data_IF_051548303871
#
_entry.id   IF_051548303871
#
_cell.length_a   1.000
_cell.length_b   1.000
_cell.length_c   1.000
_cell.angle_alpha   90.00
_cell.angle_beta   90.00
_cell.angle_gamma   90.00
#
_symmetry.space_group_name_H-M   'P 1'
#
loop_
_entity.id
_entity.type
_entity.pdbx_description
1 polymer ?
#
# COMPACT_ATOMS: atom_id res chain seq x y z
N UNK A 1 9.96 -16.18 0.29
CA UNK A 1 10.18 -16.07 2.00
C UNK A 1 9.18 -15.75 2.74
N UNK A 2 8.52 -16.78 3.35
CA UNK A 2 7.69 -17.01 4.54
C UNK A 2 8.18 -15.75 5.66
N UNK A 3 7.47 -14.93 5.87
CA UNK A 3 7.59 -13.64 6.80
C UNK A 3 6.34 -13.47 7.82
N UNK A 4 6.51 -12.79 8.70
CA UNK A 4 5.36 -12.35 9.66
C UNK A 4 5.16 -10.53 9.08
N UNK A 5 4.13 -9.98 8.84
CA UNK A 5 4.27 -8.73 8.28
C UNK A 5 2.89 -8.14 9.45
N UNK A 6 3.29 -7.17 9.36
CA UNK A 6 1.97 -5.87 9.97
C UNK A 6 2.19 -4.62 9.37
N UNK A 7 1.02 -4.03 9.25
CA UNK A 7 0.44 -3.17 8.10
C UNK A 7 -0.09 -2.43 9.05
N UNK A 8 0.82 -1.27 8.98
CA UNK A 8 -0.48 -0.11 9.74
C UNK A 8 -0.45 1.19 8.95
N UNK A 9 -1.73 1.52 8.54
CA UNK A 9 -2.11 2.81 7.85
C UNK A 9 -2.28 4.07 8.90
N UNK A 10 -1.40 5.00 8.95
CA UNK A 10 -1.98 6.50 9.30
C UNK A 10 -2.32 7.26 8.52
N UNK A 11 -3.75 7.95 8.66
CA UNK A 11 -4.42 8.68 7.81
C UNK A 11 -4.30 10.15 8.41
N UNK A 12 -3.50 10.95 7.63
CA UNK A 12 -2.94 12.28 7.89
C UNK A 12 -3.67 13.13 7.87
N UNK A 13 -5.11 13.28 7.24
CA UNK A 13 -5.76 14.11 7.62
C UNK A 13 -6.51 13.92 8.82
N UNK A 14 -6.90 13.09 9.06
CA UNK A 14 -7.61 12.20 10.41
C UNK A 14 -6.40 12.34 11.46
N UNK A 15 -5.42 11.96 11.21
CA UNK A 15 -4.27 11.70 12.57
C UNK A 15 -4.69 10.56 12.96
N UNK A 16 -5.46 9.89 12.65
CA UNK A 16 -5.80 8.31 12.66
C UNK A 16 -5.20 7.26 11.94
N UNK A 17 -4.47 6.19 13.49
CA UNK A 17 -3.88 5.18 13.00
C UNK A 17 -4.55 3.77 12.97
N UNK A 18 -4.61 2.76 12.42
CA UNK A 18 -5.47 1.56 11.67
C UNK A 18 -4.14 0.74 11.60
N UNK A 19 -4.45 -0.61 12.33
CA UNK A 19 -3.92 -1.97 12.14
C UNK A 19 -4.72 -2.55 10.70
N UNK A 20 -3.97 -2.81 9.60
CA UNK A 20 -4.65 -3.67 8.59
C UNK A 20 -4.56 -4.78 8.23
N UNK A 21 -3.25 -4.83 8.52
CA UNK A 21 -2.87 -6.65 8.84
C UNK A 21 -1.72 -6.72 9.62
N UNK A 22 -2.31 -8.07 10.13
CA UNK A 22 -0.97 -8.80 11.32
C UNK A 22 -1.09 -10.08 11.00
N UNK A 23 0.02 -10.74 10.47
CA UNK A 23 0.03 -12.18 9.85
C UNK A 23 0.95 -12.84 9.33
N UNK A 24 0.43 -13.17 8.11
CA UNK A 24 1.68 -14.21 7.46
C UNK A 24 1.99 -13.68 6.19
N UNK A 25 2.86 -13.29 5.06
CA UNK A 25 3.12 -12.74 4.32
C UNK A 25 4.35 -13.66 3.25
N UNK A 26 4.34 -13.65 2.29
CA UNK A 26 5.40 -14.09 1.69
C UNK A 26 6.36 -12.36 0.95
N UNK A 27 7.43 -12.59 1.11
CA UNK A 27 8.70 -11.63 0.59
C UNK A 27 9.37 -11.98 -0.58
N UNK A 28 9.22 -11.37 -1.87
CA UNK A 28 10.17 -11.89 -2.69
C UNK A 28 10.90 -10.79 -3.33
N UNK A 29 12.12 -10.96 -2.72
CA UNK A 29 12.75 -8.99 -3.69
C UNK A 29 12.03 -8.43 -2.86
N UNK A 30 11.74 -7.50 -3.96
CA UNK A 30 10.91 -6.25 -3.94
C UNK A 30 9.41 -6.52 -3.93
N UNK A 31 9.16 -7.29 -4.03
CA UNK A 31 7.41 -7.98 -3.55
C UNK A 31 7.14 -8.45 -3.03
N UNK A 32 5.96 -7.93 -2.21
CA UNK A 32 5.48 -8.51 -0.83
C UNK A 32 3.99 -8.95 -1.20
N UNK A 33 3.45 -9.63 -0.51
CA UNK A 33 2.21 -10.05 -0.93
C UNK A 33 1.63 -10.81 0.73
N UNK A 34 0.40 -10.25 0.89
CA UNK A 34 -0.13 -10.59 2.20
C UNK A 34 -1.82 -10.75 2.26
N UNK A 35 -2.28 -10.89 3.29
CA UNK A 35 -3.83 -10.99 3.56
C UNK A 35 -3.89 -9.78 4.58
N UNK A 36 -5.70 -8.96 4.68
CA UNK A 36 -6.04 -7.98 5.27
C UNK A 36 -6.04 -9.07 6.93
N UNK A 37 -5.82 -8.14 7.90
CA UNK A 37 -6.60 -9.25 9.26
C UNK A 37 -8.41 -9.38 9.43
N UNK A 38 -8.61 -7.88 8.78
CA UNK A 38 -10.29 -8.42 8.93
C UNK A 38 -10.71 -9.30 7.57
N UNK A 39 -10.56 -9.54 6.87
CA UNK A 39 -11.29 -9.47 5.21
C UNK A 39 -9.67 -10.75 5.04
N UNK A 40 -9.53 -11.67 5.47
CA UNK A 40 -8.32 -12.96 4.31
C UNK A 40 -8.71 -12.84 3.36
N UNK A 41 -9.71 -12.84 2.61
CA UNK A 41 -10.07 -13.26 1.19
C UNK A 41 -9.19 -11.94 0.50
N UNK A 42 -9.47 -10.80 0.98
CA UNK A 42 -8.27 -9.72 0.23
C UNK A 42 -6.97 -9.82 0.31
N UNK A 43 -6.36 -9.60 -0.68
CA UNK A 43 -4.90 -10.38 -0.96
C UNK A 43 -4.40 -8.72 -1.63
N UNK A 44 -2.95 -8.48 -0.84
CA UNK A 44 -2.51 -7.21 -1.26
C UNK A 44 -1.01 -7.71 -2.31
N UNK A 45 -0.43 -7.01 -2.61
CA UNK A 45 0.69 -7.12 -3.60
C UNK A 45 1.36 -5.70 -3.54
N UNK A 46 2.61 -5.57 -2.78
CA UNK A 46 3.38 -4.78 -2.97
C UNK A 46 3.93 -4.82 -4.06
N UNK A 47 4.79 -4.20 -5.23
CA UNK A 47 5.78 -3.71 -5.17
C UNK A 47 7.10 -2.30 -5.03
N UNK A 48 8.01 -2.32 -4.32
CA UNK A 48 8.55 -1.61 -3.17
C UNK A 48 10.07 -1.56 -4.34
N UNK A 49 10.35 -0.42 -5.53
CA UNK A 49 11.57 -0.35 -6.04
C UNK A 49 11.97 1.47 -6.02
N UNK A 50 13.11 1.67 -5.91
CA UNK A 50 13.61 3.06 -6.03
C UNK A 50 12.91 3.94 -6.96
N UNK A 51 12.63 3.35 -8.10
CA UNK A 51 11.86 3.81 -9.48
C UNK A 51 9.83 4.05 -9.12
N UNK A 52 9.48 2.91 -8.15
CA UNK A 52 8.13 3.44 -8.56
C UNK A 52 7.78 2.32 -7.39
N UNK A 53 6.64 2.64 -6.83
CA UNK A 53 5.91 1.78 -5.97
C UNK A 53 4.45 0.85 -6.30
N UNK A 54 3.82 0.23 -6.45
CA UNK A 54 2.46 -0.61 -6.98
C UNK A 54 2.31 -0.97 -5.43
N UNK A 55 1.36 -0.28 -5.18
CA UNK A 55 0.15 -0.83 -4.30
C UNK A 55 -1.33 -1.83 -5.07
N UNK A 56 -1.22 -2.75 -5.10
CA UNK A 56 -2.51 -3.79 -5.85
C UNK A 56 -3.23 -4.31 -4.03
N UNK A 57 -4.66 -3.86 -4.21
CA UNK A 57 -5.25 -4.52 -3.44
C UNK A 57 -6.28 -5.62 -4.28
N UNK A 58 -6.96 -6.48 -4.42
CA UNK A 58 -7.63 -7.37 -4.94
C UNK A 58 -8.65 -7.95 -3.42
N UNK A 59 -9.84 -6.95 -4.01
CA UNK A 59 -11.47 -7.11 -3.23
C UNK A 59 -12.09 -7.17 -3.89
N UNK A 60 -13.51 -7.16 -3.38
CA UNK A 60 -14.66 -6.55 -4.23
C UNK A 60 -14.33 -5.38 -4.86
N UNK A 61 -13.96 -4.08 -4.34
CA UNK A 61 -13.21 -3.53 -4.74
C UNK A 61 -11.85 -3.50 -4.92
N UNK A 62 -11.31 -3.47 -6.32
CA UNK A 62 -9.82 -3.42 -6.68
C UNK A 62 -9.01 -2.47 -6.38
N UNK A 63 -8.29 -2.21 -6.37
CA UNK A 63 -7.08 -0.85 -6.89
C UNK A 63 -6.04 -1.48 -7.26
N UNK A 64 -5.42 -0.47 -7.85
CA UNK A 64 -4.14 -0.20 -8.52
C UNK A 64 -3.26 1.09 -8.27
N UNK A 65 -3.02 1.22 -7.31
CA UNK A 65 -1.95 2.75 -6.90
C UNK A 65 -0.35 2.62 -7.47
N UNK A 66 0.39 3.58 -8.27
CA UNK A 66 1.37 3.52 -8.54
C UNK A 66 1.66 5.07 -8.24
N UNK A 67 2.91 5.22 -7.73
CA UNK A 67 4.26 5.70 -7.10
C UNK A 67 5.13 6.44 -7.54
N UNK A 68 5.30 7.22 -8.15
CA UNK A 68 7.20 7.59 -8.64
C UNK A 68 7.64 9.10 -7.85
N UNK A 69 8.82 9.09 -7.64
CA UNK A 69 9.14 10.37 -6.94
C UNK A 69 8.98 11.87 -7.80
N UNK A 70 9.27 11.05 -9.14
CA UNK A 70 9.39 12.35 -10.36
C UNK A 70 8.35 13.13 -10.87
N UNK A 71 7.39 12.05 -10.57
CA UNK A 71 5.84 12.70 -11.49
C UNK A 71 4.63 11.92 -10.65
N UNK A 72 3.75 12.76 -10.80
CA UNK A 72 2.47 12.63 -10.19
C UNK A 72 1.98 11.61 -11.28
N UNK A 73 1.30 10.12 -10.54
CA UNK A 73 1.13 8.89 -10.88
C UNK A 73 -0.78 8.93 -11.22
N UNK A 74 -1.04 7.38 -11.05
CA UNK A 74 -1.99 7.15 -10.65
C UNK A 74 -2.83 6.64 -10.02
N UNK A 75 -3.72 6.03 -9.57
CA UNK A 75 -4.76 5.26 -8.68
C UNK A 75 -6.17 4.88 -9.54
N UNK A 76 -5.70 3.36 -9.91
CA UNK A 76 -7.15 2.98 -11.04
C UNK A 76 -8.10 2.15 -9.73
N UNK A 77 -8.96 2.33 -9.55
CA UNK A 77 -9.98 1.92 -8.88
C UNK A 77 -11.60 1.22 -9.52
N UNK A 78 -11.50 -0.21 -9.59
CA UNK A 78 -12.56 -0.91 -10.10
C UNK A 78 -13.43 -1.78 -9.19
N UNK A 79 -14.76 -1.10 -9.53
CA UNK A 79 -15.50 -1.46 -8.81
C UNK A 79 -16.66 -1.90 -9.63
N UNK A 80 -17.97 -2.57 -9.26
CA UNK A 80 -19.17 -3.31 -10.06
C UNK A 80 -19.50 -2.07 -10.88
N UNK A 81 -19.90 -0.80 -10.27
CA UNK A 81 -20.36 0.15 -11.00
C UNK A 81 -19.35 1.20 -11.84
N UNK A 82 -17.99 0.66 -11.93
CA UNK A 82 -17.47 1.27 -13.20
C UNK A 82 -15.86 1.40 -12.52
N UNK A 83 -14.98 2.04 -13.26
CA UNK A 83 -13.68 2.40 -13.49
C UNK A 83 -13.40 3.56 -12.84
N UNK A 84 -13.18 4.17 -11.50
CA UNK A 84 -12.05 5.75 -11.26
C UNK A 84 -11.22 5.80 -11.36
N UNK A 85 -10.55 6.97 -11.75
CA UNK A 85 -8.97 7.20 -12.44
C UNK A 85 -8.92 8.32 -11.67
N UNK A 86 -7.70 8.44 -10.48
CA UNK A 86 -6.95 9.24 -9.73
C UNK A 86 -5.75 9.60 -9.53
N UNK A 87 -5.51 11.21 -9.65
CA UNK A 87 -3.88 11.55 -9.70
C UNK A 87 -3.12 10.71 -8.15
N UNK A 88 -2.22 10.71 -8.35
CA UNK A 88 -1.50 10.22 -7.19
C UNK A 88 -0.13 11.17 -7.03
N UNK A 89 0.30 11.39 -5.76
CA UNK A 89 1.79 11.96 -5.64
C UNK A 89 2.02 11.20 -4.39
N UNK A 90 3.26 10.56 -4.48
CA UNK A 90 4.49 10.62 -3.33
C UNK A 90 5.14 11.76 -2.89
N UNK A 91 4.77 11.53 -1.32
CA UNK A 91 5.16 12.55 -0.48
C UNK A 91 7.16 12.01 0.40
N UNK A 92 6.98 10.80 0.38
CA UNK A 92 8.31 10.16 1.02
C UNK A 92 7.92 8.66 1.09
N UNK A 93 9.06 8.07 0.79
CA UNK A 93 8.92 7.10 1.04
C UNK A 93 10.91 6.28 1.87
N UNK A 94 10.35 5.01 2.28
CA UNK A 94 11.97 4.44 3.53
C UNK A 94 11.34 2.95 2.70
N UNK A 95 12.67 1.79 2.67
CA UNK A 95 12.48 0.69 2.68
C UNK A 95 14.07 0.30 2.72
N UNK A 96 14.15 -0.44 4.17
CA UNK A 96 15.21 -1.24 4.28
C UNK A 96 14.63 -2.99 4.97
N UNK A 97 15.14 -3.72 5.30
CA UNK A 97 15.08 -5.17 5.26
C UNK A 97 13.84 -5.85 6.65
N UNK A 98 13.73 -4.59 7.42
CA UNK A 98 12.64 -4.78 8.78
C UNK A 98 11.08 -3.89 8.62
N UNK A 99 11.13 -2.83 7.59
CA UNK A 99 10.42 -2.05 7.51
C UNK A 99 10.19 -1.36 5.98
N UNK A 100 9.11 -1.19 5.68
CA UNK A 100 9.06 -0.63 4.55
C UNK A 100 7.97 0.73 4.86
N UNK A 101 8.17 2.06 4.28
CA UNK A 101 6.85 3.14 4.92
C UNK A 101 6.58 3.70 3.18
N UNK A 102 5.63 4.59 2.93
CA UNK A 102 5.20 5.10 1.75
C UNK A 102 4.30 5.70 2.44
N UNK A 103 4.64 7.12 1.73
CA UNK A 103 3.27 8.35 2.28
C UNK A 103 3.25 9.00 0.80
N UNK A 104 1.85 8.95 0.80
CA UNK A 104 1.33 9.49 -0.51
C UNK A 104 -0.07 10.14 -0.16
N UNK A 105 -0.39 10.79 -1.35
CA UNK A 105 -1.61 11.87 -1.73
C UNK A 105 -2.26 10.74 -2.90
N UNK A 106 -4.02 10.63 -2.71
CA UNK A 106 -4.59 11.04 -3.59
C UNK A 106 -5.64 11.59 -4.14
N UNK A 107 -5.53 12.30 -5.49
CA UNK A 107 -6.30 13.95 -6.05
C UNK A 107 -7.20 13.70 -6.37
N UNK A 108 -8.26 14.07 -6.46
CA UNK A 108 -9.66 14.55 -7.69
C UNK A 108 -9.35 15.94 -7.56
N UNK A 109 -8.97 15.77 -9.29
CA UNK A 109 -8.24 17.68 -9.43
C UNK A 109 -7.44 18.04 -8.66
N UNK A 110 -7.75 19.31 -8.65
CA UNK A 110 -7.02 19.84 -6.90
C UNK A 110 -7.46 19.47 -5.57
N UNK A 111 -8.29 18.37 -5.35
CA UNK A 111 -8.44 18.10 -3.80
C UNK A 111 -8.06 16.70 -3.36
N UNK A 112 -7.42 17.37 -2.06
CA UNK A 112 -6.91 15.70 -1.23
C UNK A 112 -7.91 14.96 -1.43
N UNK A 113 -7.95 14.00 -1.74
CA UNK A 113 -9.18 12.90 -1.36
C UNK A 113 -8.59 11.64 -0.56
N UNK A 114 -7.22 11.81 -0.44
CA UNK A 114 -6.28 10.89 0.77
C UNK A 114 -4.98 11.43 0.86
N UNK A 115 -4.74 11.26 2.25
CA UNK A 115 -3.52 11.20 2.38
C UNK A 115 -2.86 10.49 3.15
N UNK A 116 -1.96 9.61 3.24
CA UNK A 116 -1.88 8.87 3.97
C UNK A 116 -0.33 8.07 4.15
N UNK A 117 0.11 7.50 5.25
CA UNK A 117 1.21 6.18 5.36
C UNK A 117 1.03 5.15 5.80
N UNK A 118 1.13 4.18 4.64
CA UNK A 118 1.69 2.95 4.84
C UNK A 118 2.51 2.18 5.29
N UNK A 119 2.90 1.62 6.85
CA UNK A 119 4.37 1.03 7.54
C UNK A 119 3.90 -0.19 7.47
N UNK A 120 4.55 -0.69 6.83
CA UNK A 120 4.47 -2.46 6.76
C UNK A 120 5.90 -2.99 7.55
N UNK A 121 5.85 -3.11 8.59
CA UNK A 121 7.35 -3.96 9.77
C UNK A 121 7.06 -5.63 9.13
N UNK A 122 8.05 -5.97 8.66
CA UNK A 122 8.59 -7.19 8.24
C UNK A 122 9.49 -8.04 9.45
N UNK A 123 9.36 -9.02 9.86
CA UNK A 123 10.29 -9.88 10.82
C UNK A 123 10.39 -11.48 9.67
N UNK A 124 11.41 -11.85 10.16
CA UNK A 124 11.57 -13.11 9.07
C UNK A 124 11.08 -14.32 10.45
N UNK A 125 9.98 -14.92 9.62
CA UNK A 125 10.06 -16.32 10.53
C UNK A 125 11.42 -16.68 10.86
N UNK A 126 11.25 -16.71 12.78
CA UNK A 126 12.19 -17.59 13.02
C UNK A 126 12.42 -18.88 12.89
N UNK A 127 13.97 -19.62 11.99
CA UNK A 127 13.54 -20.93 12.20
C UNK A 127 12.82 -22.05 13.35
#
# INVERSE_FOLDING_TARGET
>A
MLIHISLTQLDMLEGKETLLADGTGDLKGDRLVYRELEAPGYLHEVTFTDREIVLKRKAEITSITKLTPMRPSESVVESPFGVMRLETRLNSWLKNDDCWSVEYQVLSGSDIVLHQRLTWNIKGAAE
#
